data_IF_903531850669
#
_entry.id   IF_903531850669
#
_cell.length_a   1.000
_cell.length_b   1.000
_cell.length_c   1.000
_cell.angle_alpha   90.00
_cell.angle_beta   90.00
_cell.angle_gamma   90.00
#
_symmetry.space_group_name_H-M   'P 1'
#
loop_
_entity.id
_entity.type
_entity.pdbx_description
1 polymer ?
#
# COMPACT_ATOMS: atom_id res chain seq x y z
N UNK A 1 37.52 -4.36 -8.21
CA UNK A 1 36.32 -4.08 -9.36
C UNK A 1 35.10 -3.66 -8.19
N UNK A 2 34.32 -2.44 -8.17
CA UNK A 2 33.62 -1.82 -7.95
C UNK A 2 32.45 -2.24 -7.23
N UNK A 3 32.34 -3.24 -6.67
CA UNK A 3 31.02 -3.60 -6.19
C UNK A 3 29.91 -2.59 -5.55
N UNK A 4 30.15 -1.91 -5.04
CA UNK A 4 29.74 -1.24 -4.40
C UNK A 4 28.11 -0.62 -4.72
N UNK A 5 28.57 -0.26 -6.24
CA UNK A 5 27.41 0.69 -6.85
C UNK A 5 26.58 -0.44 -7.37
N UNK A 6 27.22 -1.90 -7.72
CA UNK A 6 25.89 -3.12 -7.91
C UNK A 6 25.59 -3.75 -7.00
N UNK A 7 25.61 -3.36 -5.88
CA UNK A 7 24.76 -3.80 -4.61
C UNK A 7 23.95 -2.79 -3.97
N UNK A 8 24.32 -1.54 -4.29
CA UNK A 8 23.48 -0.36 -4.44
C UNK A 8 22.14 -0.37 -5.03
N UNK A 9 22.53 -0.76 -6.50
CA UNK A 9 21.83 -0.78 -7.58
C UNK A 9 20.69 -1.94 -7.22
N UNK A 10 21.30 -3.01 -7.10
CA UNK A 10 20.86 -4.22 -6.93
C UNK A 10 19.45 -3.75 -5.76
N UNK A 11 20.24 -3.54 -4.40
CA UNK A 11 19.04 -3.59 -3.16
C UNK A 11 17.98 -2.05 -3.39
N UNK A 12 18.13 -1.04 -3.82
CA UNK A 12 17.40 0.27 -4.94
C UNK A 12 16.38 -0.53 -5.64
N UNK A 13 16.87 -1.22 -6.85
CA UNK A 13 15.73 -1.72 -7.71
C UNK A 13 14.58 -2.32 -7.38
N UNK A 14 15.38 -3.45 -6.12
CA UNK A 14 13.91 -4.74 -5.29
C UNK A 14 13.39 -3.84 -4.56
N UNK A 15 14.06 -2.60 -3.51
CA UNK A 15 12.81 -1.64 -3.19
C UNK A 15 12.15 -0.90 -4.00
N UNK A 16 12.34 -0.80 -4.94
CA UNK A 16 11.42 0.26 -5.80
C UNK A 16 10.90 -0.90 -6.67
N UNK A 17 10.79 -2.14 -7.02
CA UNK A 17 9.93 -2.37 -7.58
C UNK A 17 8.90 -3.39 -6.55
N UNK A 18 9.44 -3.76 -5.47
CA UNK A 18 8.42 -4.18 -4.51
C UNK A 18 7.54 -3.24 -4.06
N UNK A 19 7.81 -1.46 -4.30
CA UNK A 19 7.05 -0.64 -4.10
C UNK A 19 6.24 -0.37 -4.85
N UNK A 20 6.43 -0.46 -5.94
CA UNK A 20 5.66 -0.49 -7.38
C UNK A 20 4.25 -1.45 -7.10
N UNK A 21 4.84 -2.70 -6.81
CA UNK A 21 3.88 -3.64 -6.92
C UNK A 21 2.86 -3.05 -5.21
N UNK A 22 3.26 -3.32 -4.85
CA UNK A 22 2.52 -2.50 -3.51
C UNK A 22 1.87 -1.17 -3.51
N UNK A 23 2.27 -0.56 -4.78
CA UNK A 23 1.36 0.79 -5.14
C UNK A 23 0.22 0.19 -5.98
N UNK A 24 0.14 -0.65 -7.02
CA UNK A 24 -0.41 -1.38 -7.97
C UNK A 24 -1.94 -1.86 -6.87
N UNK A 25 -1.39 -2.33 -5.88
CA UNK A 25 -2.10 -3.28 -5.00
C UNK A 25 -3.18 -2.39 -4.18
N UNK A 26 -2.41 -1.49 -3.42
CA UNK A 26 -2.84 -1.13 -2.39
C UNK A 26 -3.33 0.33 -3.01
N UNK A 27 -3.23 0.99 -4.02
CA UNK A 27 -4.58 2.23 -4.03
C UNK A 27 -5.64 1.58 -4.59
N UNK A 28 -5.86 0.61 -5.96
CA UNK A 28 -7.22 0.01 -5.85
C UNK A 28 -7.87 -0.71 -4.42
N UNK A 29 -7.15 -1.30 -3.48
CA UNK A 29 -7.62 -1.75 -2.49
C UNK A 29 -7.97 -0.11 -1.33
N UNK A 30 -7.23 0.90 -1.67
CA UNK A 30 -7.66 2.14 -0.46
C UNK A 30 -8.65 2.58 -1.24
N UNK A 31 -9.01 2.81 -2.63
CA UNK A 31 -9.76 3.22 -3.74
C UNK A 31 -11.60 2.57 -2.82
N UNK A 32 -11.42 1.08 -3.15
CA UNK A 32 -12.50 0.50 -2.55
C UNK A 32 -12.84 0.82 -1.39
N UNK A 33 -12.34 0.72 -0.37
CA UNK A 33 -12.22 1.16 1.01
C UNK A 33 -12.85 2.53 1.29
N UNK A 34 -12.43 3.60 0.26
CA UNK A 34 -12.96 4.78 0.57
C UNK A 34 -14.65 4.67 -0.33
N UNK A 35 -14.37 3.94 -1.40
CA UNK A 35 -15.75 3.69 -1.77
C UNK A 35 -17.03 3.26 -1.12
N UNK A 36 -16.88 2.03 -0.97
CA UNK A 36 -17.88 1.20 -0.12
C UNK A 36 -17.63 1.23 1.59
N UNK A 37 -18.86 1.53 1.79
CA UNK A 37 -18.43 1.92 3.38
C UNK A 37 -19.09 0.51 4.27
N UNK A 38 -19.54 -0.71 3.44
CA UNK A 38 -19.45 -2.18 3.69
C UNK A 38 -17.69 -2.49 3.97
N UNK A 39 -17.62 -2.32 2.69
CA UNK A 39 -15.76 -2.60 2.38
C UNK A 39 -14.80 -1.77 3.27
N UNK A 40 -15.25 -0.72 3.64
CA UNK A 40 -14.82 0.22 4.88
C UNK A 40 -14.54 -0.63 6.44
N UNK A 41 -15.63 -0.88 6.24
CA UNK A 41 -16.15 -1.55 8.08
C UNK A 41 -15.56 -2.51 8.45
N UNK A 42 -15.26 -3.66 7.47
CA UNK A 42 -15.05 -5.14 7.27
C UNK A 42 -13.21 -4.98 6.86
N UNK A 43 -12.54 -4.12 6.14
CA UNK A 43 -11.35 -3.93 5.94
C UNK A 43 -10.18 -3.11 6.59
N UNK A 44 -10.90 -1.98 6.38
CA UNK A 44 -10.55 -0.63 7.75
C UNK A 44 -9.73 -1.12 8.96
N UNK A 45 -10.03 -2.14 9.75
CA UNK A 45 -9.91 -2.45 10.85
C UNK A 45 -8.61 -3.61 10.50
N UNK A 46 -8.57 -4.54 9.76
CA UNK A 46 -7.42 -4.72 9.26
C UNK A 46 -5.93 -3.85 9.00
N UNK A 47 -6.63 -3.22 7.84
CA UNK A 47 -5.46 -2.65 6.99
C UNK A 47 -4.61 -1.85 8.78
N UNK A 48 -5.55 -1.14 9.91
CA UNK A 48 -4.96 -0.55 10.66
C UNK A 48 -4.36 -1.78 11.15
N UNK A 49 -4.91 -2.68 11.35
CA UNK A 49 -3.77 -3.64 12.50
C UNK A 49 -2.58 -3.93 12.07
N UNK A 50 -2.65 -4.34 10.43
CA UNK A 50 -1.12 -4.59 10.04
C UNK A 50 -0.33 -3.92 10.01
N UNK A 51 -1.11 -2.03 9.77
CA UNK A 51 -0.36 -1.29 10.33
C UNK A 51 0.64 -0.53 11.31
N UNK A 52 0.03 -1.31 12.51
CA UNK A 52 0.44 -0.66 13.82
C UNK A 52 1.76 -1.94 13.63
N UNK A 53 1.81 -3.18 12.94
CA UNK A 53 3.47 -3.65 13.25
C UNK A 53 4.11 -3.16 12.16
N UNK A 54 5.46 -3.31 13.09
CA UNK A 54 6.87 -2.54 12.11
C UNK A 54 7.14 -3.60 10.90
N UNK A 55 7.50 -2.80 9.88
CA UNK A 55 7.22 -3.48 8.57
C UNK A 55 8.34 -5.00 8.45
N UNK A 56 9.38 -4.83 9.66
CA UNK A 56 10.29 -5.66 10.01
C UNK A 56 9.60 -6.91 10.79
N UNK A 57 8.65 -6.87 11.43
CA UNK A 57 7.57 -7.46 12.53
C UNK A 57 7.66 -8.79 11.00
N UNK A 58 7.27 -8.66 10.03
CA UNK A 58 6.92 -9.56 9.04
C UNK A 58 8.27 -10.72 8.56
N UNK A 59 9.54 -10.22 8.86
CA UNK A 59 10.33 -10.99 8.27
C UNK A 59 10.46 -12.56 9.12
N UNK A 60 10.17 -12.90 10.73
CA UNK A 60 10.00 -14.33 9.96
C UNK A 60 9.01 -14.78 9.93
N UNK A 61 7.89 -14.40 9.68
CA UNK A 61 7.17 -15.06 9.36
C UNK A 61 7.26 -15.25 7.42
N UNK A 62 7.61 -14.45 6.72
CA UNK A 62 7.81 -14.73 5.63
C UNK A 62 9.46 -15.72 5.16
N UNK A 63 10.23 -15.38 6.08
CA UNK A 63 11.59 -16.76 6.26
C UNK A 63 10.54 -17.54 5.88
N UNK A 64 9.97 -17.69 7.09
CA UNK A 64 9.36 -19.37 7.54
C UNK A 64 8.22 -19.94 6.19
N UNK A 65 7.32 -18.80 5.13
CA UNK A 65 6.80 -19.32 3.98
C UNK A 65 7.61 -19.13 2.89
N UNK A 66 8.48 -18.66 2.71
CA UNK A 66 9.00 -18.69 1.42
C UNK A 66 10.84 -18.66 1.67
N UNK A 67 11.52 -18.77 2.49
CA UNK A 67 12.63 -19.17 2.21
C UNK A 67 13.59 -17.30 2.57
N UNK A 68 15.11 -17.80 2.73
CA UNK A 68 16.01 -17.00 2.04
C UNK A 68 15.72 -16.43 0.66
N UNK A 69 15.29 -15.60 0.28
CA UNK A 69 14.82 -15.48 -1.49
C UNK A 69 13.61 -14.08 -1.56
N UNK A 70 14.11 -13.34 -3.27
CA UNK A 70 13.59 -12.31 -3.40
C UNK A 70 11.66 -12.25 -3.00
N UNK A 71 11.06 -13.67 -2.75
CA UNK A 71 9.63 -13.50 -2.65
C UNK A 71 9.61 -13.25 -1.00
N UNK A 72 10.65 -13.48 -0.09
CA UNK A 72 10.76 -13.09 1.40
C UNK A 72 10.37 -11.64 1.11
N UNK A 73 11.72 -11.00 0.51
CA UNK A 73 11.92 -9.57 0.70
C UNK A 73 10.72 -8.83 0.06
N UNK A 74 9.64 -8.83 -1.59
CA UNK A 74 8.64 -8.75 -1.58
C UNK A 74 7.56 -8.99 -0.68
N UNK A 75 7.27 -9.85 0.18
CA UNK A 75 5.94 -10.32 0.80
C UNK A 75 5.95 -8.84 2.35
N UNK A 76 7.37 -8.98 2.67
CA UNK A 76 7.87 -8.02 3.67
C UNK A 76 7.17 -6.42 3.39
N UNK A 77 7.74 -5.81 1.99
CA UNK A 77 7.48 -4.90 1.74
C UNK A 77 6.14 -4.75 1.13
N UNK A 78 5.48 -5.53 0.95
CA UNK A 78 3.89 -5.76 0.52
C UNK A 78 3.49 -5.87 1.55
N UNK A 79 3.34 -6.24 2.71
CA UNK A 79 2.53 -6.31 4.19
C UNK A 79 2.83 -5.14 4.49
N UNK A 80 4.03 -4.24 4.42
CA UNK A 80 4.31 -2.76 5.09
C UNK A 80 3.64 -1.95 4.85
N UNK A 81 3.57 -1.88 3.03
CA UNK A 81 3.49 -1.07 2.30
C UNK A 81 1.59 -0.61 1.81
N UNK A 82 1.70 -2.14 1.61
CA UNK A 82 -0.07 -1.89 0.99
C UNK A 82 -0.99 -1.21 2.08
N UNK A 83 -0.58 -1.35 3.22
CA UNK A 83 -2.24 -0.87 4.37
C UNK A 83 -1.67 0.63 4.73
N UNK A 84 -0.46 1.06 4.32
CA UNK A 84 0.47 2.68 4.50
C UNK A 84 -0.38 3.44 3.27
N UNK A 85 -0.11 2.71 2.26
CA UNK A 85 -1.24 3.38 0.85
C UNK A 85 -2.38 3.34 0.56
N UNK A 86 -3.06 2.30 1.52
CA UNK A 86 -4.59 2.08 1.41
C UNK A 86 -4.99 3.16 2.01
N UNK A 87 -4.35 3.19 3.29
CA UNK A 87 -5.40 4.16 4.63
C UNK A 87 -4.57 5.17 4.38
N UNK A 88 -3.47 5.59 3.60
CA UNK A 88 -3.09 7.16 3.17
C UNK A 88 -3.94 7.66 2.14
N UNK A 89 -4.35 6.87 1.09
CA UNK A 89 -5.50 7.04 -0.22
C UNK A 89 -6.69 7.67 0.77
N UNK A 90 -7.09 6.61 1.20
CA UNK A 90 -8.88 6.95 2.45
C UNK A 90 -8.46 8.37 3.03
N UNK A 91 -7.84 8.26 3.71
CA UNK A 91 -7.61 9.28 4.40
C UNK A 91 -7.49 10.98 3.45
N UNK A 92 -6.72 10.50 1.98
CA UNK A 92 -6.89 11.66 1.41
C UNK A 92 -7.81 12.13 0.76
N UNK A 93 -8.95 11.01 0.25
CA UNK A 93 -10.04 11.22 -0.19
C UNK A 93 -11.07 12.07 1.18
N UNK A 94 -10.99 11.56 2.19
CA UNK A 94 -11.90 12.35 3.39
C UNK A 94 -11.49 13.51 3.38
N UNK A 95 -9.99 14.11 3.04
CA UNK A 95 -9.87 15.25 2.97
C UNK A 95 -10.71 15.93 1.89
N UNK A 96 -10.97 15.80 1.29
CA UNK A 96 -11.36 16.23 0.67
C UNK A 96 -12.63 17.22 0.62
N UNK A 97 -12.61 18.64 0.74
CA UNK A 97 -13.40 19.71 0.87
C UNK A 97 -14.87 18.93 -0.21
N UNK A 98 -16.12 18.76 0.49
CA UNK A 98 -17.19 18.60 -0.53
C UNK A 98 -17.83 19.77 -1.16
N UNK A 99 -17.02 20.66 -1.44
CA UNK A 99 -17.48 21.59 -2.55
C UNK A 99 -16.59 21.40 -3.58
N UNK A 100 -15.93 20.42 -3.91
CA UNK A 100 -15.19 20.36 -4.67
C UNK A 100 -15.80 18.81 -5.45
N UNK A 101 -16.75 18.40 -4.56
CA UNK A 101 -17.65 16.92 -5.34
C UNK A 101 -18.84 17.59 -6.10
N UNK A 102 -19.41 18.69 -4.65
CA UNK A 102 -20.64 19.39 -5.50
C UNK A 102 -20.33 19.81 -6.77
N UNK A 103 -19.07 21.21 -7.11
CA UNK A 103 -18.68 21.64 -8.37
C UNK A 103 -18.21 20.34 -9.30
N UNK A 104 -17.96 19.54 -9.35
CA UNK A 104 -17.76 18.22 -10.24
C UNK A 104 -19.10 18.15 -10.91
N UNK A 105 -20.36 17.23 -10.20
CA UNK A 105 -21.55 17.05 -10.34
C UNK A 105 -22.24 18.06 -11.00
N UNK A 106 -22.04 19.10 -10.91
CA UNK A 106 -22.63 20.41 -11.21
C UNK A 106 -22.16 20.31 -13.03
N UNK A 107 -20.91 19.51 -13.17
CA UNK A 107 -19.89 19.76 -14.61
C UNK A 107 -20.00 18.13 -15.18
N UNK A 108 -20.83 17.49 -14.59
CA UNK A 108 -21.19 16.42 -15.03
C UNK A 108 -20.13 15.04 -14.57
N UNK A 109 -19.71 14.86 -13.63
CA UNK A 109 -19.39 13.71 -12.73
C UNK A 109 -20.40 13.12 -12.13
N UNK A 110 -20.11 12.06 -12.84
CA UNK A 110 -20.92 10.60 -11.31
C UNK A 110 -20.51 9.53 -10.82
N UNK A 111 -18.72 10.04 -10.79
CA UNK A 111 -17.57 9.32 -9.73
C UNK A 111 -18.24 9.58 -8.36
N UNK A 112 -17.29 9.28 -7.64
CA UNK A 112 -16.78 9.69 -6.29
C UNK A 112 -17.49 11.08 -5.99
#
# INVERSE_FOLDING_TARGET
>A
KGTLLEVIWTSVSRGLLGFLLALAIGTPLGLLVARVKFVRAAIGPILQGLQSLPSVAWVPPAVLWFGLNDAMMFTVILLGAVPSIANGLVSGIDQVPPLFLRAGRTLGATGL
#
